data_IF_734953813991
#
_entry.id   IF_734953813991
#
_cell.length_a   1.000
_cell.length_b   1.000
_cell.length_c   1.000
_cell.angle_alpha   90.00
_cell.angle_beta   90.00
_cell.angle_gamma   90.00
#
_symmetry.space_group_name_H-M   'P 1'
#
loop_
_entity.id
_entity.type
_entity.pdbx_description
1 polymer ?
#
# COMPACT_ATOMS: atom_id res chain seq x y z
N UNK A 1 -13.60 -8.36 -4.12
CA UNK A 1 -13.92 -7.24 -3.47
C UNK A 1 -12.36 -6.29 -3.63
N UNK A 2 -13.07 -4.96 -5.07
CA UNK A 2 -13.41 -4.28 -5.47
C UNK A 2 -12.81 -2.84 -5.02
N UNK A 3 -12.22 -2.40 -6.03
CA UNK A 3 -11.53 -1.17 -5.98
C UNK A 3 -12.74 -0.41 -5.76
N UNK A 4 -12.77 0.67 -5.16
CA UNK A 4 -13.12 2.03 -4.52
C UNK A 4 -12.23 3.18 -5.88
N UNK A 5 -13.22 2.43 -6.76
CA UNK A 5 -12.73 3.60 -7.64
C UNK A 5 -13.48 4.84 -7.65
N UNK A 6 -12.96 6.34 -7.40
CA UNK A 6 -13.72 7.46 -7.16
C UNK A 6 -13.29 8.12 -8.78
N UNK A 7 -13.81 8.39 -9.21
CA UNK A 7 -13.75 9.22 -10.38
C UNK A 7 -13.95 10.44 -10.67
N UNK A 8 -13.30 11.25 -10.70
CA UNK A 8 -13.78 12.98 -11.03
C UNK A 8 -13.20 13.11 -12.36
N UNK A 9 -13.83 14.30 -12.48
CA UNK A 9 -13.33 14.82 -13.77
C UNK A 9 -13.12 16.26 -13.50
N UNK A 10 -12.27 16.71 -14.05
CA UNK A 10 -11.37 18.13 -14.27
C UNK A 10 -11.47 18.62 -15.30
N UNK A 11 -12.29 19.81 -15.40
CA UNK A 11 -12.65 20.58 -16.84
C UNK A 11 -11.73 21.67 -16.74
N UNK A 12 -10.42 21.99 -17.95
CA UNK A 12 -9.70 22.95 -17.91
C UNK A 12 -10.42 24.53 -18.49
N UNK A 13 -11.63 24.13 -19.03
CA UNK A 13 -12.30 25.21 -19.51
C UNK A 13 -13.12 26.10 -18.46
N UNK A 14 -12.77 25.72 -17.19
CA UNK A 14 -13.38 26.36 -16.08
C UNK A 14 -11.90 26.79 -15.46
N UNK A 15 -10.85 27.04 -15.67
CA UNK A 15 -9.54 27.66 -15.10
C UNK A 15 -9.54 29.35 -15.04
N UNK A 16 -10.14 30.07 -14.47
CA UNK A 16 -9.87 31.36 -14.37
C UNK A 16 -8.57 32.01 -13.76
N UNK A 17 -7.83 32.62 -14.41
CA UNK A 17 -7.15 33.68 -13.96
C UNK A 17 -5.52 33.41 -14.30
N UNK A 18 -4.96 33.98 -15.04
CA UNK A 18 -3.27 34.32 -15.33
C UNK A 18 -2.67 34.91 -14.02
N UNK A 19 -2.09 33.72 -13.32
CA UNK A 19 -0.62 34.13 -12.41
C UNK A 19 -0.10 35.05 -12.91
N UNK A 20 0.43 35.77 -12.11
CA UNK A 20 1.21 37.27 -12.11
C UNK A 20 2.45 36.86 -13.00
N UNK A 21 2.87 35.56 -13.15
CA UNK A 21 3.92 34.93 -13.95
C UNK A 21 3.63 33.91 -15.95
N UNK A 22 2.36 33.93 -15.65
CA UNK A 22 1.53 33.26 -16.76
C UNK A 22 1.36 32.29 -16.91
N UNK A 23 1.37 31.71 -15.39
CA UNK A 23 0.39 29.96 -14.95
C UNK A 23 -0.79 30.42 -14.95
N UNK A 24 -1.52 28.86 -15.17
CA UNK A 24 -2.49 29.36 -15.34
C UNK A 24 -2.92 27.64 -14.00
N UNK A 25 -3.76 27.50 -13.12
CA UNK A 25 -3.71 26.63 -12.42
C UNK A 25 -5.55 26.34 -11.56
N UNK A 26 -5.71 24.79 -11.52
CA UNK A 26 -7.05 24.54 -10.22
C UNK A 26 -6.40 23.73 -9.82
N UNK A 27 -6.71 23.63 -8.81
CA UNK A 27 -7.23 22.84 -7.90
C UNK A 27 -8.66 21.54 -7.63
N UNK A 28 -8.90 20.85 -7.49
CA UNK A 28 -9.26 19.75 -7.62
C UNK A 28 -9.46 18.99 -6.13
N UNK A 29 -10.66 18.83 -4.96
CA UNK A 29 -10.39 18.32 -3.86
C UNK A 29 -11.37 17.10 -3.97
N UNK A 30 -10.66 15.79 -3.24
CA UNK A 30 -11.85 14.85 -2.95
C UNK A 30 -11.26 14.48 -1.38
N UNK A 31 -12.74 14.18 -0.71
CA UNK A 31 -13.05 13.43 0.51
C UNK A 31 -13.12 12.29 0.20
N UNK A 32 -12.20 11.92 1.13
CA UNK A 32 -12.26 10.00 1.09
C UNK A 32 -12.04 9.79 2.22
N UNK A 33 -13.35 8.55 3.12
CA UNK A 33 -13.21 8.18 4.28
C UNK A 33 -12.79 6.11 4.18
N UNK A 34 -12.37 6.03 4.69
CA UNK A 34 -11.89 4.41 4.75
C UNK A 34 -11.26 4.12 6.23
N UNK A 35 -12.53 3.32 6.35
CA UNK A 35 -11.96 2.14 7.95
C UNK A 35 -10.24 1.38 7.45
N UNK A 36 -9.75 1.82 6.63
CA UNK A 36 -8.33 1.19 6.24
C UNK A 36 -7.07 1.91 6.16
N UNK A 37 -6.02 2.33 6.40
CA UNK A 37 -4.67 2.88 6.80
C UNK A 37 -3.97 3.11 6.00
N UNK A 38 -3.62 2.59 4.44
CA UNK A 38 -3.40 2.16 3.46
C UNK A 38 -3.90 1.84 2.43
N UNK A 39 -3.17 2.67 1.37
CA UNK A 39 -4.04 2.63 -0.05
C UNK A 39 -2.55 3.15 -1.27
N UNK A 40 -3.00 2.76 -2.45
CA UNK A 40 -2.27 3.17 -3.78
C UNK A 40 -3.65 4.46 -4.19
N UNK A 41 -2.80 5.86 -3.94
CA UNK A 41 -3.57 6.38 -4.72
C UNK A 41 -3.04 6.52 -6.90
N UNK A 42 -3.96 6.28 -7.54
CA UNK A 42 -3.25 6.28 -9.44
C UNK A 42 -4.03 7.47 -9.33
N UNK A 43 -3.38 8.11 -10.33
CA UNK A 43 -4.15 9.50 -11.12
C UNK A 43 -3.90 8.91 -12.33
N UNK A 44 -4.61 8.43 -13.41
CA UNK A 44 -4.60 7.60 -14.79
C UNK A 44 -5.30 9.01 -15.31
N UNK A 45 -4.37 9.72 -16.70
CA UNK A 45 -4.82 10.64 -17.39
C UNK A 45 -4.94 11.10 -18.70
N UNK A 46 -5.93 11.12 -19.18
CA UNK A 46 -5.59 11.90 -20.84
C UNK A 46 -5.52 13.37 -21.57
N UNK A 47 -4.81 13.92 -22.01
CA UNK A 47 -4.19 15.14 -22.62
C UNK A 47 -4.58 15.35 -24.18
N UNK A 48 -5.45 16.34 -24.44
CA UNK A 48 -5.01 16.71 -25.92
C UNK A 48 -4.51 17.42 -26.33
N UNK A 49 -3.66 17.11 -27.73
CA UNK A 49 -2.48 17.60 -28.16
C UNK A 49 -2.10 18.79 -28.75
N UNK A 50 -3.44 19.70 -28.38
CA UNK A 50 -3.41 21.28 -28.49
C UNK A 50 -2.70 21.93 -27.15
N UNK A 51 -2.88 21.14 -26.00
CA UNK A 51 -1.97 21.64 -24.76
C UNK A 51 -0.54 21.78 -25.26
N UNK A 52 0.15 22.67 -26.00
CA UNK A 52 1.31 23.42 -26.14
C UNK A 52 2.07 23.64 -24.67
N UNK A 53 2.77 23.35 -24.38
CA UNK A 53 3.25 23.81 -22.81
C UNK A 53 4.18 22.69 -21.93
N UNK A 54 4.65 22.96 -21.01
CA UNK A 54 4.93 22.20 -19.85
C UNK A 54 3.91 22.63 -19.12
N UNK A 55 3.48 21.11 -18.45
CA UNK A 55 2.44 21.05 -17.40
C UNK A 55 2.95 20.43 -16.48
N UNK A 56 2.89 20.96 -14.72
CA UNK A 56 3.39 20.21 -12.91
C UNK A 56 2.19 19.85 -12.92
N UNK A 57 2.19 18.55 -12.46
CA UNK A 57 1.03 17.84 -11.80
C UNK A 57 1.53 17.89 -10.05
N UNK A 58 0.94 18.28 -9.18
CA UNK A 58 0.81 18.72 -7.81
C UNK A 58 0.22 17.68 -7.13
N UNK A 59 0.29 16.53 -6.57
CA UNK A 59 -0.87 16.05 -5.39
C UNK A 59 -0.38 16.11 -4.29
N UNK A 60 -1.65 16.82 -3.52
CA UNK A 60 -1.62 16.60 -1.98
C UNK A 60 -2.46 15.67 -1.21
N UNK A 61 -1.45 15.10 -0.50
CA UNK A 61 -2.70 14.15 0.80
C UNK A 61 -2.76 14.93 2.29
N UNK A 62 -3.42 15.37 2.50
CA UNK A 62 -3.27 15.85 3.95
C UNK A 62 -2.27 17.06 3.66
N UNK A 63 -1.10 17.18 4.56
CA UNK A 63 0.05 17.84 4.56
C UNK A 63 1.15 17.08 3.61
N UNK A 64 1.00 16.32 3.27
CA UNK A 64 1.84 15.27 1.97
C UNK A 64 1.88 16.07 0.83
N UNK A 65 2.68 16.57 0.37
CA UNK A 65 2.39 16.94 -0.83
C UNK A 65 3.62 16.42 -1.71
N UNK A 66 3.20 15.44 -2.87
CA UNK A 66 4.15 15.26 -3.97
C UNK A 66 4.08 15.97 -5.56
N UNK A 67 5.27 16.30 -5.36
CA UNK A 67 5.46 16.98 -7.41
C UNK A 67 5.42 15.84 -8.31
N UNK A 68 5.23 15.75 -9.16
CA UNK A 68 5.74 15.46 -10.39
C UNK A 68 5.51 16.13 -11.61
N UNK A 69 6.46 16.02 -12.19
CA UNK A 69 6.50 17.15 -13.53
C UNK A 69 6.40 15.78 -15.01
N UNK A 70 5.32 15.92 -15.37
CA UNK A 70 5.02 15.07 -16.79
C UNK A 70 5.18 15.83 -18.15
N UNK A 71 6.17 15.53 -18.76
CA UNK A 71 6.79 15.60 -20.20
C UNK A 71 5.89 14.72 -21.19
N UNK A 72 5.36 16.18 -21.82
CA UNK A 72 4.29 15.57 -22.88
C UNK A 72 3.95 14.17 -23.13
N UNK A 73 3.03 13.16 -22.73
CA UNK A 73 2.39 12.51 -23.77
C UNK A 73 0.81 12.62 -23.81
N UNK A 74 0.65 12.04 -25.05
CA UNK A 74 -1.01 11.78 -25.49
C UNK A 74 -1.90 11.21 -23.94
N UNK A 75 -1.02 10.42 -23.35
CA UNK A 75 -1.73 9.59 -22.29
C UNK A 75 -0.51 9.60 -21.19
N UNK A 76 -0.77 9.35 -19.97
CA UNK A 76 -0.28 9.24 -18.71
C UNK A 76 -1.10 8.61 -17.65
N UNK A 77 -0.35 7.06 -17.24
CA UNK A 77 -0.69 6.57 -15.86
C UNK A 77 0.13 6.85 -14.82
N UNK A 78 -0.33 7.36 -13.46
CA UNK A 78 1.09 7.13 -12.22
C UNK A 78 0.47 6.93 -10.92
N UNK A 79 1.11 6.56 -9.85
CA UNK A 79 0.31 6.26 -8.73
C UNK A 79 1.25 6.41 -7.64
N UNK A 80 0.90 6.79 -6.70
CA UNK A 80 1.64 7.47 -5.39
C UNK A 80 0.85 6.58 -4.16
N UNK A 81 2.08 6.07 -3.66
CA UNK A 81 1.69 5.18 -2.33
C UNK A 81 1.05 6.28 -1.18
N UNK A 82 -0.09 6.36 -0.29
CA UNK A 82 -0.28 7.17 0.61
C UNK A 82 -1.23 6.54 1.52
N UNK A 83 -0.60 6.88 2.85
CA UNK A 83 -0.76 6.63 4.05
C UNK A 83 -1.78 7.38 4.89
N UNK A 84 -2.62 7.15 5.07
CA UNK A 84 -4.06 7.71 6.25
C UNK A 84 -4.43 7.35 7.18
N UNK A 85 -4.77 8.41 8.33
CA UNK A 85 -4.97 7.29 9.24
C UNK A 85 -6.44 7.35 9.19
N UNK A 86 -7.09 5.93 9.73
CA UNK A 86 -8.20 5.25 9.89
C UNK A 86 -8.99 6.19 10.69
N UNK A 87 -10.24 5.95 10.28
CA UNK A 87 -11.71 7.19 10.92
C UNK A 87 -10.96 8.60 10.96
N UNK A 88 -9.92 9.38 10.02
CA UNK A 88 -10.17 10.83 9.75
C UNK A 88 -10.76 10.87 8.35
N UNK A 89 -11.51 11.60 8.11
CA UNK A 89 -11.54 12.34 6.93
C UNK A 89 -10.27 12.88 6.66
N UNK A 90 -9.79 12.07 5.07
CA UNK A 90 -8.39 12.61 4.73
C UNK A 90 -8.44 13.32 3.33
N UNK A 91 -8.25 14.90 3.07
CA UNK A 91 -8.85 15.59 2.15
C UNK A 91 -7.67 15.04 0.70
N UNK A 92 -7.79 14.53 -0.46
CA UNK A 92 -7.12 14.10 -1.55
C UNK A 92 -6.97 15.49 -2.62
N UNK A 93 -5.99 16.26 -3.15
CA UNK A 93 -6.73 17.56 -3.86
C UNK A 93 -4.86 17.50 -4.89
N UNK A 94 -5.74 17.59 -6.16
CA UNK A 94 -4.70 17.35 -7.25
C UNK A 94 -4.60 18.95 -7.73
N UNK A 95 -3.90 19.35 -8.11
CA UNK A 95 -3.80 20.72 -8.62
C UNK A 95 -2.99 20.77 -9.55
N UNK A 96 -3.33 21.18 -10.90
CA UNK A 96 -2.49 21.27 -12.20
C UNK A 96 -2.03 22.85 -12.44
N UNK A 97 -0.94 23.05 -12.68
CA UNK A 97 -0.31 24.03 -13.18
C UNK A 97 0.88 24.09 -14.62
N UNK A 98 -0.15 24.63 -15.40
CA UNK A 98 -0.11 24.91 -16.80
C UNK A 98 1.10 26.37 -17.31
N UNK A 99 2.61 26.10 -17.59
CA UNK A 99 2.85 26.94 -18.75
C UNK A 99 2.56 27.08 -19.81
N UNK A 100 1.69 28.21 -20.09
CA UNK A 100 1.17 28.59 -21.24
C UNK A 100 2.22 29.35 -22.43
N UNK A 101 2.85 28.59 -23.59
CA UNK A 101 3.87 29.71 -24.14
C UNK A 101 3.45 31.15 -24.68
N UNK A 102 3.19 31.93 -24.23
CA UNK A 102 2.78 33.33 -25.30
C UNK A 102 2.80 33.29 -26.69
N UNK A 103 3.88 32.60 -27.31
CA UNK A 103 4.15 32.69 -28.60
C UNK A 103 3.94 31.41 -29.86
N UNK A 104 3.16 30.42 -28.88
CA UNK A 104 2.76 29.25 -29.90
C UNK A 104 1.24 29.94 -29.50
N UNK A 105 0.55 30.39 -28.98
CA UNK A 105 -0.78 31.05 -28.49
C UNK A 105 -1.14 31.94 -29.73
N UNK A 106 -1.06 31.19 -30.92
CA UNK A 106 -1.37 32.28 -31.96
C UNK A 106 -2.81 31.59 -32.54
N UNK A 107 -3.62 32.08 -31.48
CA UNK A 107 -4.82 31.17 -31.44
C UNK A 107 -6.02 32.46 -30.89
N UNK A 108 -6.88 32.45 -32.23
CA UNK A 108 -7.56 33.44 -32.20
C UNK A 108 -8.82 33.65 -31.06
N UNK A 109 -9.45 34.55 -30.37
CA UNK A 109 -10.14 34.82 -29.13
C UNK A 109 -11.38 33.58 -29.07
N UNK A 110 -11.37 32.71 -30.35
CA UNK A 110 -12.57 32.53 -30.65
C UNK A 110 -12.18 31.00 -30.23
N UNK A 111 -11.00 30.13 -30.37
CA UNK A 111 -10.24 29.00 -30.43
C UNK A 111 -9.88 29.08 -28.56
N UNK A 112 -10.66 29.26 -27.68
CA UNK A 112 -10.07 28.65 -26.11
C UNK A 112 -10.97 27.71 -26.42
N UNK A 113 -10.57 26.68 -27.55
CA UNK A 113 -10.66 25.26 -27.39
C UNK A 113 -10.67 24.74 -26.49
N UNK A 114 -11.66 24.38 -25.32
CA UNK A 114 -11.35 23.63 -24.05
C UNK A 114 -10.27 22.69 -24.61
N UNK A 115 -9.28 22.82 -23.58
CA UNK A 115 -8.47 21.89 -23.20
C UNK A 115 -9.13 21.06 -22.11
N UNK A 116 -9.10 20.06 -22.17
CA UNK A 116 -9.54 18.59 -21.13
C UNK A 116 -8.69 18.44 -20.54
N UNK A 117 -8.12 17.72 -19.53
CA UNK A 117 -7.57 16.94 -18.94
C UNK A 117 -8.32 15.98 -17.77
N UNK A 118 -8.28 15.18 -18.26
CA UNK A 118 -9.37 13.81 -17.66
C UNK A 118 -7.69 13.24 -16.54
N UNK A 119 -8.65 13.23 -15.51
CA UNK A 119 -7.92 12.95 -14.03
C UNK A 119 -8.83 11.51 -13.27
N UNK A 120 -8.23 10.40 -13.60
CA UNK A 120 -9.02 9.29 -12.78
C UNK A 120 -8.43 9.06 -11.84
N UNK A 121 -8.63 9.09 -10.17
CA UNK A 121 -8.26 8.68 -9.18
C UNK A 121 -8.25 7.47 -8.61
N UNK A 122 -7.45 6.48 -8.51
CA UNK A 122 -7.75 5.19 -8.55
C UNK A 122 -7.61 4.70 -7.18
N UNK A 123 -8.31 4.64 -6.32
CA UNK A 123 -7.89 4.02 -5.03
C UNK A 123 -8.12 2.53 -4.75
N UNK A 124 -6.59 2.22 -4.28
CA UNK A 124 -6.44 0.40 -4.68
C UNK A 124 -6.72 -0.05 -3.02
N UNK A 125 -7.04 -0.27 -2.11
CA UNK A 125 -7.32 -0.61 -1.29
C UNK A 125 -6.59 -1.89 -0.84
N UNK A 126 -5.44 -1.80 0.28
CA UNK A 126 -4.51 -2.93 0.47
C UNK A 126 -5.32 -4.05 0.69
N UNK A 127 -5.43 -5.27 0.52
CA UNK A 127 -6.15 -6.09 0.99
C UNK A 127 -5.04 -7.06 1.66
N UNK A 128 -5.59 -7.97 3.27
CA UNK A 128 -4.82 -8.55 3.57
C UNK A 128 -4.48 -9.46 3.22
N UNK A 129 -5.09 -10.20 1.81
CA UNK A 129 -4.59 -11.55 1.24
C UNK A 129 -3.80 -11.29 -0.12
N UNK A 130 -3.28 -9.87 -0.63
CA UNK A 130 -2.66 -9.45 -1.49
C UNK A 130 -1.38 -8.92 -0.35
N UNK A 131 -1.43 -8.54 0.81
CA UNK A 131 -0.27 -8.56 1.47
C UNK A 131 0.52 -9.50 1.59
N UNK A 132 -0.37 -10.69 2.03
CA UNK A 132 0.46 -11.97 2.14
C UNK A 132 0.92 -12.54 0.78
N UNK A 133 0.29 -12.21 -0.19
CA UNK A 133 0.50 -13.05 -1.31
C UNK A 133 1.94 -11.88 -1.64
N UNK A 134 2.00 -10.82 -2.03
CA UNK A 134 3.06 -9.75 -2.53
C UNK A 134 4.55 -10.19 -1.24
N UNK A 135 4.18 -10.30 -0.02
CA UNK A 135 5.03 -10.57 0.89
C UNK A 135 5.83 -12.33 0.65
N UNK A 136 4.93 -13.00 -0.06
CA UNK A 136 5.31 -14.66 0.06
C UNK A 136 6.45 -14.40 -1.67
N UNK A 137 5.98 -13.67 -2.58
CA UNK A 137 6.56 -13.31 -3.43
C UNK A 137 7.90 -12.67 -3.53
N UNK A 138 7.94 -11.81 -2.59
CA UNK A 138 8.92 -11.16 -2.30
C UNK A 138 10.42 -12.10 -1.64
N UNK A 139 9.75 -12.65 -0.52
CA UNK A 139 10.49 -13.79 0.06
C UNK A 139 10.72 -15.31 -0.81
N UNK A 140 10.25 -15.37 -1.85
CA UNK A 140 11.11 -15.99 -3.06
C UNK A 140 11.94 -15.76 -3.55
N UNK A 141 11.56 -14.04 -3.85
CA UNK A 141 12.99 -13.30 -4.41
C UNK A 141 14.34 -13.19 -3.79
N UNK A 142 14.12 -13.44 -2.22
CA UNK A 142 15.21 -13.02 -1.43
C UNK A 142 15.23 -11.80 -1.02
N UNK A 143 13.84 -10.79 -1.11
CA UNK A 143 13.64 -9.69 -0.63
C UNK A 143 13.45 -9.92 0.61
N UNK A 144 13.80 -9.94 1.77
CA UNK A 144 13.12 -10.20 2.98
C UNK A 144 13.07 -9.05 3.23
N UNK A 145 13.61 -7.91 3.63
CA UNK A 145 13.19 -6.45 4.64
C UNK A 145 11.87 -6.07 3.51
N UNK A 146 11.54 -5.82 2.47
CA UNK A 146 10.11 -5.69 1.76
C UNK A 146 8.87 -6.91 1.85
N UNK A 147 9.68 -7.68 1.96
CA UNK A 147 8.86 -9.05 2.28
C UNK A 147 8.06 -8.72 3.88
N UNK A 148 8.65 -8.62 4.98
CA UNK A 148 8.62 -8.29 6.66
C UNK A 148 7.59 -6.68 5.90
N UNK A 149 7.75 -5.76 5.50
CA UNK A 149 7.12 -4.74 5.26
C UNK A 149 5.59 -5.20 4.89
N UNK A 150 5.49 -6.04 3.75
CA UNK A 150 4.37 -6.57 3.40
C UNK A 150 3.55 -6.94 4.07
N UNK A 151 4.14 -7.68 5.29
CA UNK A 151 3.54 -8.86 6.06
C UNK A 151 3.17 -7.55 7.13
N UNK A 152 3.72 -7.05 8.01
CA UNK A 152 3.52 -6.06 9.12
C UNK A 152 1.93 -4.90 7.85
N UNK A 153 2.09 -4.95 7.34
CA UNK A 153 1.05 -3.82 6.35
C UNK A 153 -0.40 -5.10 6.24
N UNK A 154 -0.29 -6.76 6.47
CA UNK A 154 -1.20 -7.28 6.30
C UNK A 154 -1.81 -7.40 7.83
N UNK A 155 -1.04 -7.11 9.27
CA UNK A 155 -1.10 -7.27 10.20
C UNK A 155 -2.20 -6.20 11.00
N UNK A 156 -1.54 -4.19 10.05
CA UNK A 156 -2.09 -4.06 10.43
C UNK A 156 -3.84 -3.78 9.92
N UNK A 157 -3.64 -4.37 8.85
CA UNK A 157 -5.14 -4.56 7.53
C UNK A 157 -6.41 -5.41 8.32
N UNK A 158 -6.21 -6.58 9.07
CA UNK A 158 -6.34 -7.71 9.63
C UNK A 158 -5.68 -8.27 10.53
N UNK A 159 -6.03 -7.82 11.98
CA UNK A 159 -5.26 -8.37 13.00
C UNK A 159 -6.02 -9.64 12.92
N UNK A 160 -6.71 -9.98 12.90
CA UNK A 160 -7.48 -11.55 12.85
C UNK A 160 -6.55 -12.55 11.41
N UNK A 161 -6.31 -12.13 10.89
CA UNK A 161 -6.05 -12.64 9.63
C UNK A 161 -4.48 -13.13 9.88
N UNK A 162 -4.64 -14.30 11.20
CA UNK A 162 -2.88 -15.11 11.35
C UNK A 162 -1.92 -15.34 10.38
N UNK A 163 -2.50 -15.58 9.11
CA UNK A 163 -1.43 -16.35 8.47
C UNK A 163 -0.43 -15.20 8.00
N UNK A 164 -0.67 -13.66 8.49
CA UNK A 164 0.60 -12.43 8.02
C UNK A 164 1.45 -12.55 9.41
N UNK A 165 0.72 -12.56 10.72
CA UNK A 165 1.74 -12.96 11.57
C UNK A 165 2.80 -14.51 11.77
N UNK A 166 2.40 -15.03 11.00
CA UNK A 166 3.14 -16.37 11.13
C UNK A 166 4.21 -16.56 10.06
N UNK A 167 3.64 -15.88 8.42
CA UNK A 167 4.81 -15.58 7.77
C UNK A 167 5.83 -14.42 7.96
N UNK A 168 5.56 -13.44 8.77
CA UNK A 168 6.39 -12.15 9.50
C UNK A 168 6.84 -12.67 10.39
N UNK A 169 6.42 -13.90 11.22
CA UNK A 169 7.68 -14.62 12.40
C UNK A 169 8.62 -15.37 11.60
N UNK A 170 8.00 -16.27 10.40
CA UNK A 170 8.99 -16.79 9.31
C UNK A 170 10.31 -16.04 8.78
N UNK A 171 10.21 -15.09 8.26
CA UNK A 171 10.71 -14.06 7.80
C UNK A 171 11.97 -13.06 8.68
N UNK A 172 11.28 -13.02 9.96
CA UNK A 172 12.11 -12.59 10.95
C UNK A 172 13.32 -13.62 11.19
N UNK A 173 12.88 -14.60 11.50
CA UNK A 173 14.18 -15.67 12.08
C UNK A 173 14.46 -16.20 10.71
N UNK A 174 14.05 -16.03 9.77
CA UNK A 174 15.14 -16.01 8.56
C UNK A 174 16.68 -14.63 8.13
N UNK A 175 16.01 -13.81 9.02
CA UNK A 175 17.18 -12.88 9.25
C UNK A 175 17.68 -12.51 10.51
N UNK A 176 17.24 -14.23 11.18
CA UNK A 176 18.34 -13.94 12.37
C UNK A 176 17.52 -13.05 13.43
N UNK A 177 16.32 -12.62 13.97
CA UNK A 177 15.30 -11.47 14.72
C UNK A 177 14.71 -13.02 15.44
N UNK A 178 15.03 -14.20 15.66
CA UNK A 178 14.22 -14.33 16.99
C UNK A 178 13.66 -14.58 17.39
N UNK A 179 13.87 -13.19 18.49
CA UNK A 179 12.91 -12.83 19.40
C UNK A 179 11.59 -11.43 18.76
N UNK A 180 11.85 -11.36 17.93
CA UNK A 180 10.79 -10.68 16.77
C UNK A 180 9.56 -12.00 16.22
N UNK A 181 10.71 -12.98 15.97
CA UNK A 181 10.08 -13.93 15.32
C UNK A 181 8.86 -14.52 16.20
N UNK A 182 9.39 -14.73 17.39
CA UNK A 182 8.59 -15.42 18.64
C UNK A 182 7.33 -14.75 18.94
N UNK A 183 7.45 -12.90 19.38
CA UNK A 183 7.02 -12.48 19.43
C UNK A 183 5.36 -12.65 18.93
N UNK A 184 5.70 -12.59 17.35
CA UNK A 184 4.43 -12.41 16.49
C UNK A 184 3.98 -13.74 16.02
N UNK A 185 5.06 -14.78 16.29
CA UNK A 185 3.84 -15.86 16.32
C UNK A 185 3.21 -15.94 17.46
N UNK A 186 3.61 -15.13 18.81
CA UNK A 186 2.58 -15.81 20.12
C UNK A 186 1.78 -14.82 19.60
N UNK A 187 1.48 -13.55 18.97
CA UNK A 187 0.37 -12.54 18.71
C UNK A 187 -0.35 -13.32 17.56
N UNK A 188 0.19 -13.93 16.61
CA UNK A 188 -1.03 -14.70 15.74
C UNK A 188 -1.54 -15.91 16.58
N UNK A 189 -0.69 -16.59 17.27
CA UNK A 189 -1.74 -17.62 18.35
C UNK A 189 -2.99 -16.93 19.21
N UNK A 190 -2.71 -16.13 19.89
CA UNK A 190 -3.40 -15.24 20.35
C UNK A 190 -4.99 -14.94 19.44
N UNK A 191 -4.58 -14.87 18.33
CA UNK A 191 -5.85 -14.58 17.53
C UNK A 191 -6.59 -16.37 17.41
N UNK A 192 -5.20 -17.03 16.87
CA UNK A 192 -6.02 -18.61 16.51
C UNK A 192 -4.96 -19.09 17.34
N UNK A 193 -5.72 -19.24 18.41
CA UNK A 193 -5.23 -20.20 19.78
C UNK A 193 -4.73 -22.09 19.70
N UNK A 194 -6.11 -22.56 18.68
CA UNK A 194 -5.92 -23.96 17.97
C UNK A 194 -5.27 -23.96 16.57
N UNK A 195 -3.98 -23.41 16.67
CA UNK A 195 -3.11 -23.59 15.48
C UNK A 195 -1.59 -24.57 15.97
N UNK A 196 -2.04 -25.71 15.39
CA UNK A 196 -1.50 -26.62 15.59
C UNK A 196 0.08 -26.34 14.77
N UNK A 197 0.20 -25.88 14.06
CA UNK A 197 1.28 -25.89 12.81
C UNK A 197 1.86 -24.17 13.83
N UNK A 198 1.41 -22.96 14.16
CA UNK A 198 2.03 -22.30 15.01
C UNK A 198 2.59 -22.37 16.12
N UNK A 199 2.47 -22.95 17.14
CA UNK A 199 2.96 -24.08 17.94
C UNK A 199 4.39 -24.60 17.96
N UNK A 200 4.11 -25.41 16.58
CA UNK A 200 5.17 -26.55 15.93
C UNK A 200 6.85 -25.33 15.64
N UNK A 201 5.98 -24.14 14.76
CA UNK A 201 7.15 -23.09 14.38
C UNK A 201 7.81 -22.98 15.83
N UNK A 202 6.72 -22.36 16.71
CA UNK A 202 6.95 -21.35 17.88
C UNK A 202 7.65 -22.51 18.48
N UNK A 203 7.58 -23.86 18.78
CA UNK A 203 8.62 -24.55 19.21
C UNK A 203 9.90 -24.60 18.94
N UNK A 204 10.09 -24.55 17.30
CA UNK A 204 11.58 -24.58 16.48
C UNK A 204 12.49 -23.26 17.19
N UNK A 205 11.19 -22.41 17.11
CA UNK A 205 11.77 -20.94 17.41
C UNK A 205 12.86 -20.94 18.85
N UNK A 206 12.02 -21.87 19.92
CA UNK A 206 12.70 -21.85 21.34
C UNK A 206 14.07 -22.49 21.35
N UNK A 207 14.09 -23.75 20.78
CA UNK A 207 15.12 -24.52 20.59
C UNK A 207 16.21 -24.12 19.72
N UNK A 208 16.19 -23.17 18.49
CA UNK A 208 16.84 -22.42 18.09
C UNK A 208 17.73 -21.25 18.94
N UNK A 209 16.55 -20.90 20.04
CA UNK A 209 17.42 -20.02 21.17
C UNK A 209 17.79 -20.65 22.14
N UNK A 210 18.11 -22.74 22.42
CA UNK A 210 18.36 -22.74 23.47
C UNK A 210 17.47 -23.44 24.42
N UNK A 211 16.27 -22.63 24.42
CA UNK A 211 15.10 -23.06 25.33
C UNK A 211 14.46 -24.21 25.51
N UNK A 212 15.00 -25.39 25.69
CA UNK A 212 14.26 -26.46 25.08
C UNK A 212 12.92 -26.54 26.25
N UNK A 213 12.78 -26.12 27.25
CA UNK A 213 11.61 -26.38 28.02
C UNK A 213 10.15 -25.65 27.17
N UNK A 214 10.58 -24.11 27.19
CA UNK A 214 9.51 -23.42 26.78
C UNK A 214 9.06 -24.21 24.75
N UNK A 215 10.47 -24.80 24.21
CA UNK A 215 9.83 -25.45 22.87
C UNK A 215 9.31 -26.82 23.41
N UNK A 216 9.50 -27.58 24.54
CA UNK A 216 8.79 -28.67 24.47
C UNK A 216 7.00 -28.50 24.71
N UNK A 217 7.45 -27.05 25.17
CA UNK A 217 6.14 -26.61 25.55
C UNK A 217 4.68 -26.64 24.62
N UNK A 218 5.60 -26.14 23.89
CA UNK A 218 4.71 -25.96 22.44
C UNK A 218 4.84 -26.76 21.66
N UNK A 219 5.63 -27.40 21.55
CA UNK A 219 5.44 -28.91 21.15
C UNK A 219 4.22 -30.02 21.35
N UNK A 220 3.74 -29.87 22.49
CA UNK A 220 2.76 -30.37 23.58
C UNK A 220 1.59 -29.94 22.99
N UNK A 221 1.63 -28.53 22.96
CA UNK A 221 0.16 -27.89 22.84
C UNK A 221 0.15 -28.05 20.97
N UNK A 222 1.30 -28.09 20.30
CA UNK A 222 0.91 -28.67 19.27
C UNK A 222 0.70 -30.05 18.77
N UNK A 223 0.77 -30.72 19.80
CA UNK A 223 0.54 -32.65 19.70
C UNK A 223 -1.54 -31.95 20.30
N UNK A 224 -1.53 -31.19 21.12
CA UNK A 224 -2.99 -31.17 21.46
C UNK A 224 -3.73 -30.97 20.39
N UNK A 225 -3.03 -29.75 19.80
CA UNK A 225 -3.98 -28.87 18.09
C UNK A 225 -4.60 -29.95 17.42
N UNK A 226 -3.34 -31.02 17.43
CA UNK A 226 -3.16 -31.72 16.06
C UNK A 226 -2.69 -33.53 16.64
N UNK A 227 -3.74 -34.16 17.07
CA UNK A 227 -3.44 -35.41 17.60
C UNK A 227 -2.84 -36.26 16.22
N UNK A 228 -1.38 -36.94 16.44
CA UNK A 228 -1.28 -38.08 15.70
C UNK A 228 -0.17 -36.97 14.50
N UNK A 229 0.37 -36.02 14.53
CA UNK A 229 1.21 -34.61 13.94
C UNK A 229 2.69 -35.69 14.05
N UNK A 230 2.79 -36.78 13.30
CA UNK A 230 4.64 -37.73 13.59
C UNK A 230 5.53 -36.51 13.44
N UNK A 231 5.24 -35.47 12.79
CA UNK A 231 6.92 -34.38 13.12
C UNK A 231 6.28 -34.06 14.13
N UNK A 232 5.51 -33.38 15.46
CA UNK A 232 5.52 -33.11 16.40
C UNK A 232 5.88 -34.55 17.88
N UNK A 233 5.52 -35.32 17.09
CA UNK A 233 5.49 -36.93 18.21
C UNK A 233 7.30 -36.72 18.48
N UNK A 234 7.64 -36.66 16.77
CA UNK A 234 9.24 -36.82 17.15
C UNK A 234 9.96 -35.78 17.83
N UNK A 235 9.50 -34.65 17.72
CA UNK A 235 10.29 -33.57 18.45
C UNK A 235 10.06 -33.88 20.02
N UNK A 236 9.22 -34.57 20.39
CA UNK A 236 8.53 -34.75 22.03
C UNK A 236 9.18 -35.94 22.36
N UNK A 237 9.56 -37.14 21.36
CA UNK A 237 10.30 -38.33 21.74
C UNK A 237 11.75 -38.12 22.00
N UNK A 238 12.27 -36.77 21.40
CA UNK A 238 13.99 -36.68 21.05
C UNK A 238 14.27 -36.34 22.46
#
# INVERSE_FOLDING_TARGET
MSNLIVEGEVRLGEIQGLMDDGMVGKKVEFSLESDYPVFELGVEGYMLPYLAGENNFTIGVGELVQQVSIPQPESFAWSVPVQIQPDQETRIWIEVEQTINPKQAGVGEDERDLSFVWLKLVVKQANVKECLRQGNELVRAGNWDEAINKFRQGVDIEPEFVYNYFNLGKALAAKGDLDGAISYYQQGLAHKPDSGWGYYELGKLWEAQGNGEEAMKNYQRAQDCVPGWGLVERKIGE
#
